data_IF_411716681923
#
_entry.id   IF_411716681923
#
_cell.length_a   1.000
_cell.length_b   1.000
_cell.length_c   1.000
_cell.angle_alpha   90.00
_cell.angle_beta   90.00
_cell.angle_gamma   90.00
#
_symmetry.space_group_name_H-M   'P 1'
#
loop_
_entity.id
_entity.type
_entity.pdbx_description
1 polymer ?
#
# COMPACT_ATOMS: atom_id res chain seq x y z
N UNK A 1 -89.85 1.37 24.43
CA UNK A 1 -88.62 1.00 23.42
C UNK A 1 -87.53 0.78 24.67
N UNK A 2 -87.08 -0.56 24.38
CA UNK A 2 -86.12 -1.40 24.79
C UNK A 2 -84.99 -2.06 23.42
N UNK A 3 -84.50 -1.35 22.97
CA UNK A 3 -83.40 -2.24 22.08
C UNK A 3 -82.21 -3.13 23.17
N UNK A 4 -82.01 -4.38 22.72
CA UNK A 4 -81.77 -5.47 23.41
C UNK A 4 -80.77 -5.61 22.65
N UNK A 5 -79.04 -5.26 23.40
CA UNK A 5 -78.06 -5.88 22.66
C UNK A 5 -77.28 -7.89 23.04
N UNK A 6 -77.44 -8.41 22.44
CA UNK A 6 -76.85 -9.76 21.45
C UNK A 6 -75.82 -9.68 21.21
N UNK A 7 -74.71 -9.36 21.43
CA UNK A 7 -73.43 -9.38 20.86
C UNK A 7 -71.90 -9.62 21.95
N UNK A 8 -72.27 -10.55 22.50
CA UNK A 8 -71.16 -10.78 23.53
C UNK A 8 -70.44 -12.21 22.76
N UNK A 9 -71.30 -12.97 22.56
CA UNK A 9 -70.87 -14.89 22.85
C UNK A 9 -70.24 -15.48 21.47
N UNK A 10 -70.39 -14.55 20.60
CA UNK A 10 -69.48 -15.62 19.04
C UNK A 10 -68.10 -14.86 18.92
N UNK A 11 -67.31 -14.04 19.79
CA UNK A 11 -66.10 -12.98 19.71
C UNK A 11 -65.34 -14.18 20.94
N UNK A 12 -66.21 -15.06 22.02
CA UNK A 12 -65.27 -15.54 22.66
C UNK A 12 -64.99 -17.25 22.05
N UNK A 13 -65.90 -17.31 21.39
CA UNK A 13 -65.89 -19.06 20.75
C UNK A 13 -64.45 -18.74 19.64
N UNK A 14 -64.42 -17.77 18.72
CA UNK A 14 -63.36 -17.94 17.63
C UNK A 14 -61.99 -17.50 18.44
N UNK A 15 -61.52 -16.91 19.72
CA UNK A 15 -60.60 -16.85 20.38
C UNK A 15 -59.50 -18.02 21.24
N UNK A 16 -60.79 -18.79 21.79
CA UNK A 16 -60.31 -19.73 21.94
C UNK A 16 -59.98 -21.12 20.76
N UNK A 17 -60.68 -21.45 19.61
CA UNK A 17 -60.33 -22.05 18.94
C UNK A 17 -58.49 -21.43 18.06
N UNK A 18 -58.44 -20.39 17.83
CA UNK A 18 -57.01 -19.23 17.70
C UNK A 18 -55.92 -19.63 18.34
N UNK A 19 -56.29 -19.95 19.93
CA UNK A 19 -55.42 -20.32 20.64
C UNK A 19 -54.80 -21.79 20.71
N UNK A 20 -56.00 -22.80 20.57
CA UNK A 20 -55.42 -24.14 20.48
C UNK A 20 -54.72 -24.30 18.97
N UNK A 21 -55.37 -23.67 17.21
CA UNK A 21 -54.38 -23.76 16.57
C UNK A 21 -53.03 -23.33 16.74
N UNK A 22 -52.47 -22.37 17.57
CA UNK A 22 -51.05 -22.15 17.59
C UNK A 22 -50.23 -22.56 18.44
N UNK A 23 -50.85 -23.28 19.68
CA UNK A 23 -50.33 -24.21 20.50
C UNK A 23 -49.97 -25.88 19.73
N UNK A 24 -50.86 -26.07 18.49
CA UNK A 24 -50.14 -27.09 17.56
C UNK A 24 -49.24 -26.77 16.72
N UNK A 25 -49.16 -25.44 15.98
CA UNK A 25 -47.98 -25.18 15.41
C UNK A 25 -46.31 -25.39 16.37
N UNK A 26 -46.64 -24.39 17.31
CA UNK A 26 -45.41 -24.54 18.20
C UNK A 26 -44.58 -25.94 18.88
N UNK A 27 -45.76 -26.77 19.02
CA UNK A 27 -45.11 -28.20 19.28
C UNK A 27 -44.24 -28.79 18.17
N UNK A 28 -44.58 -28.74 16.91
CA UNK A 28 -43.87 -29.95 15.89
C UNK A 28 -42.59 -29.43 15.42
N UNK A 29 -41.69 -28.65 15.62
CA UNK A 29 -40.29 -28.42 15.16
C UNK A 29 -39.20 -28.52 16.34
N UNK A 30 -39.42 -30.34 16.81
CA UNK A 30 -37.66 -30.34 17.72
C UNK A 30 -37.44 -31.37 17.06
N UNK A 31 -36.81 -31.15 15.64
CA UNK A 31 -36.37 -32.15 14.84
C UNK A 31 -34.86 -31.72 15.71
N UNK A 32 -34.17 -32.60 15.80
CA UNK A 32 -32.79 -32.78 16.22
C UNK A 32 -32.56 -32.62 14.52
N UNK A 33 -31.91 -31.09 14.74
CA UNK A 33 -30.85 -30.65 13.39
C UNK A 33 -29.58 -31.24 13.89
N UNK A 34 -29.12 -32.61 12.72
CA UNK A 34 -28.24 -33.26 12.88
C UNK A 34 -27.00 -32.47 13.31
N UNK A 35 -25.96 -32.22 14.17
CA UNK A 35 -24.91 -31.38 13.93
C UNK A 35 -24.14 -32.26 13.09
N UNK A 36 -24.20 -31.49 11.70
CA UNK A 36 -22.92 -31.66 11.42
C UNK A 36 -21.53 -31.34 12.02
N UNK A 37 -20.76 -31.85 12.48
CA UNK A 37 -19.28 -32.07 12.97
C UNK A 37 -19.11 -31.16 12.14
N UNK A 38 -18.75 -30.38 11.94
CA UNK A 38 -17.75 -29.53 11.11
C UNK A 38 -15.99 -30.34 10.89
N UNK A 39 -16.34 -31.29 9.65
CA UNK A 39 -14.84 -31.26 9.21
C UNK A 39 -14.36 -30.52 9.08
N UNK A 40 -13.99 -29.71 9.70
CA UNK A 40 -13.49 -28.65 9.91
C UNK A 40 -11.15 -29.40 9.85
N UNK A 41 -10.86 -29.30 8.37
CA UNK A 41 -9.28 -30.22 8.43
C UNK A 41 -8.71 -29.99 9.96
N UNK A 42 -8.02 -30.24 11.02
CA UNK A 42 -7.45 -30.06 12.53
C UNK A 42 -6.33 -28.55 11.57
N UNK A 43 -6.69 -27.94 12.72
CA UNK A 43 -5.62 -26.69 13.15
C UNK A 43 -4.29 -26.49 12.86
N UNK A 44 -3.95 -26.69 12.06
CA UNK A 44 -2.56 -27.45 12.02
C UNK A 44 -1.34 -25.97 12.50
N UNK A 45 -0.86 -25.89 13.06
CA UNK A 45 -0.28 -24.61 14.14
C UNK A 45 1.30 -24.74 14.53
N UNK A 46 2.22 -24.21 13.64
CA UNK A 46 3.67 -24.48 14.17
C UNK A 46 4.48 -23.61 14.14
N UNK A 47 5.89 -23.71 14.75
CA UNK A 47 6.75 -22.57 14.53
C UNK A 47 8.08 -22.99 13.85
N UNK A 48 8.60 -22.73 13.09
CA UNK A 48 10.03 -22.80 12.29
C UNK A 48 10.93 -21.40 12.46
N UNK A 49 12.55 -22.21 13.33
CA UNK A 49 13.08 -21.38 13.95
C UNK A 49 14.49 -21.62 14.20
N UNK A 50 15.85 -20.59 13.84
CA UNK A 50 17.02 -21.23 13.64
C UNK A 50 17.07 -21.95 15.44
N UNK A 51 18.11 -22.76 15.29
CA UNK A 51 18.49 -23.48 16.72
C UNK A 51 19.83 -24.34 16.12
N UNK A 52 19.80 -24.37 18.29
CA UNK A 52 21.77 -25.24 18.21
C UNK A 52 21.05 -26.43 18.20
N UNK A 53 22.05 -27.65 18.34
CA UNK A 53 21.70 -28.58 18.72
C UNK A 53 20.91 -29.35 20.23
N UNK A 54 20.86 -27.93 20.76
CA UNK A 54 20.02 -28.29 21.83
C UNK A 54 18.77 -27.63 22.00
N UNK A 55 18.34 -26.81 20.83
CA UNK A 55 16.94 -26.00 20.87
C UNK A 55 16.77 -24.76 20.59
N UNK A 56 16.01 -24.43 20.12
CA UNK A 56 15.61 -22.55 19.66
C UNK A 56 16.83 -22.13 20.34
N UNK A 57 17.79 -20.68 19.92
CA UNK A 57 18.74 -20.22 20.33
C UNK A 57 18.31 -18.51 20.46
N UNK A 58 16.71 -18.33 19.75
CA UNK A 58 16.60 -17.01 20.02
C UNK A 58 16.98 -16.41 18.31
N UNK A 59 17.82 -16.42 17.72
CA UNK A 59 18.07 -16.01 16.17
C UNK A 59 16.55 -16.02 15.14
N UNK A 60 16.33 -15.10 14.66
CA UNK A 60 15.33 -15.26 13.82
C UNK A 60 16.12 -15.49 12.38
N UNK A 61 16.95 -15.34 12.11
CA UNK A 61 17.50 -15.47 10.68
C UNK A 61 18.93 -16.31 10.87
N UNK A 62 19.63 -17.10 9.97
CA UNK A 62 21.09 -17.38 10.17
C UNK A 62 21.70 -16.84 8.71
N UNK A 63 22.78 -16.41 9.63
CA UNK A 63 23.47 -15.13 8.43
C UNK A 63 25.25 -16.08 9.17
N UNK A 64 25.25 -16.17 7.98
CA UNK A 64 26.64 -17.07 7.91
C UNK A 64 27.50 -16.32 7.11
N UNK A 65 29.05 -16.37 7.02
CA UNK A 65 30.24 -15.57 6.05
C UNK A 65 31.26 -16.73 5.99
N UNK A 66 31.00 -17.45 4.83
CA UNK A 66 31.78 -18.32 4.25
C UNK A 66 32.73 -18.35 3.25
N UNK A 67 34.25 -18.92 2.68
CA UNK A 67 34.69 -18.49 1.72
C UNK A 67 33.94 -19.52 0.42
N UNK A 68 34.35 -19.09 -0.82
CA UNK A 68 34.29 -20.13 -1.84
C UNK A 68 34.58 -21.52 -1.47
N UNK A 69 33.73 -22.59 -1.67
CA UNK A 69 33.94 -24.13 -1.74
C UNK A 69 33.92 -24.58 0.28
N UNK A 70 33.32 -23.94 1.00
CA UNK A 70 33.07 -23.82 2.19
C UNK A 70 32.11 -24.27 2.47
N UNK A 71 31.93 -25.13 3.97
CA UNK A 71 30.47 -25.59 4.34
C UNK A 71 30.85 -25.64 5.40
N UNK A 72 29.32 -25.32 6.16
CA UNK A 72 28.98 -25.15 7.25
C UNK A 72 27.58 -25.97 7.47
N UNK A 73 27.56 -26.41 8.78
CA UNK A 73 26.65 -27.10 9.38
C UNK A 73 26.20 -26.12 10.42
N UNK A 74 24.68 -26.52 10.34
CA UNK A 74 23.77 -25.48 11.63
C UNK A 74 22.22 -26.29 11.81
N UNK A 75 21.40 -26.10 12.88
CA UNK A 75 20.01 -26.40 13.03
C UNK A 75 19.17 -25.39 12.92
N UNK A 76 18.29 -26.04 13.09
CA UNK A 76 16.69 -25.47 13.34
C UNK A 76 15.89 -26.43 13.98
N UNK A 77 15.11 -25.42 14.87
CA UNK A 77 13.66 -26.12 15.09
C UNK A 77 12.01 -26.10 14.31
N UNK A 78 11.80 -27.30 14.55
CA UNK A 78 9.85 -27.47 13.93
C UNK A 78 9.64 -27.66 14.90
N UNK A 79 8.43 -26.97 15.64
CA UNK A 79 7.65 -27.17 16.95
C UNK A 79 5.91 -27.17 16.46
N UNK A 80 5.58 -28.46 16.78
CA UNK A 80 4.09 -28.46 16.58
C UNK A 80 3.22 -27.79 17.64
N UNK A 81 2.77 -26.84 17.60
CA UNK A 81 2.08 -26.40 18.70
C UNK A 81 0.22 -26.62 18.81
N UNK A 82 -0.06 -27.62 17.41
CA UNK A 82 -1.50 -28.24 17.21
C UNK A 82 -1.40 -29.82 18.48
N UNK A 83 -2.74 -30.47 18.21
CA UNK A 83 -2.70 -31.61 19.08
C UNK A 83 -2.66 -33.19 18.45
N UNK A 84 -2.08 -32.76 17.47
CA UNK A 84 -1.84 -34.21 16.59
C UNK A 84 -0.26 -34.15 16.24
N UNK A 85 -0.10 -35.63 16.03
CA UNK A 85 1.29 -35.36 15.27
C UNK A 85 1.16 -35.28 13.70
N UNK A 86 2.06 -34.49 13.35
CA UNK A 86 2.38 -33.96 11.93
C UNK A 86 3.56 -34.36 11.24
N UNK A 87 3.68 -34.53 10.05
CA UNK A 87 4.94 -34.28 9.34
C UNK A 87 4.84 -33.27 8.08
N UNK A 88 5.85 -32.47 8.58
CA UNK A 88 6.11 -31.68 7.62
C UNK A 88 6.98 -31.66 6.98
N UNK A 89 6.92 -31.29 5.31
CA UNK A 89 7.50 -31.45 4.09
C UNK A 89 9.03 -30.28 4.69
N UNK A 90 10.02 -30.60 4.35
CA UNK A 90 10.85 -29.25 4.66
C UNK A 90 11.59 -28.75 3.30
N UNK A 91 11.70 -27.68 3.06
CA UNK A 91 12.33 -27.13 1.55
C UNK A 91 13.10 -26.16 1.86
N UNK A 92 14.66 -26.14 1.52
CA UNK A 92 15.30 -24.42 1.01
C UNK A 92 14.96 -24.30 -0.22
N UNK A 93 15.27 -23.37 -0.43
CA UNK A 93 14.90 -22.08 -1.70
C UNK A 93 15.73 -20.95 -1.70
N UNK A 94 15.81 -20.32 -2.62
CA UNK A 94 16.62 -18.86 -3.23
C UNK A 94 15.68 -17.98 -2.44
N UNK A 95 15.81 -16.67 -1.91
CA UNK A 95 15.05 -16.18 -1.31
C UNK A 95 14.87 -14.44 -2.34
N UNK A 96 13.79 -13.99 -1.78
CA UNK A 96 13.72 -13.11 -2.80
C UNK A 96 12.85 -12.04 -2.23
N UNK A 97 12.75 -10.70 -2.37
CA UNK A 97 12.10 -9.76 -2.00
C UNK A 97 10.61 -9.57 -2.56
N UNK A 98 8.91 -9.43 -2.22
CA UNK A 98 8.00 -9.05 -3.03
C UNK A 98 8.01 -7.90 -2.90
N UNK A 99 6.94 -7.51 -3.84
CA UNK A 99 6.24 -6.30 -4.52
C UNK A 99 6.54 -5.64 -2.75
N UNK A 100 5.53 -6.43 -2.08
CA UNK A 100 5.56 -5.58 -0.82
C UNK A 100 6.31 -5.21 0.18
N UNK A 101 7.63 -5.86 -0.27
CA UNK A 101 8.73 -5.80 0.77
C UNK A 101 8.95 -6.67 2.07
N UNK A 102 8.31 -7.76 1.72
CA UNK A 102 8.66 -8.81 2.47
C UNK A 102 9.40 -9.95 1.85
N UNK A 103 10.60 -10.38 2.79
CA UNK A 103 11.27 -11.60 2.30
C UNK A 103 10.20 -12.77 2.16
N UNK A 104 10.63 -14.29 0.71
CA UNK A 104 9.69 -14.89 0.54
C UNK A 104 10.96 -15.87 -0.16
N UNK A 105 10.56 -17.12 -0.25
CA UNK A 105 11.35 -18.07 -0.96
C UNK A 105 10.78 -18.26 -2.25
N UNK A 106 11.10 -18.79 -3.39
CA UNK A 106 10.59 -19.40 -4.44
C UNK A 106 9.76 -20.41 -4.23
N UNK A 107 8.63 -20.69 -5.09
CA UNK A 107 7.13 -21.64 -4.77
C UNK A 107 7.92 -22.93 -4.96
N UNK A 108 7.64 -23.64 -4.64
CA UNK A 108 7.41 -25.07 -5.06
C UNK A 108 7.32 -25.44 -6.57
N UNK A 109 8.01 -26.26 -6.91
CA UNK A 109 8.43 -26.46 -8.17
C UNK A 109 9.39 -25.68 -9.05
N UNK A 110 9.68 -24.26 -8.19
CA UNK A 110 10.32 -23.55 -9.22
C UNK A 110 11.59 -23.37 -9.00
N UNK A 111 12.92 -24.16 -9.57
CA UNK A 111 14.50 -24.31 -9.56
C UNK A 111 14.81 -23.03 -9.35
N UNK A 112 16.03 -23.83 -7.78
CA UNK A 112 16.59 -22.27 -7.31
C UNK A 112 17.70 -22.32 -8.09
N UNK A 113 18.17 -21.61 -8.40
CA UNK A 113 19.61 -20.96 -8.65
C UNK A 113 21.25 -20.79 -8.27
N UNK A 114 20.94 -20.27 -7.33
CA UNK A 114 21.57 -19.40 -6.21
C UNK A 114 21.72 -20.81 -4.86
N UNK A 115 21.70 -19.52 -3.85
CA UNK A 115 21.90 -20.08 -2.47
C UNK A 115 20.84 -21.22 -1.66
N UNK A 116 20.06 -21.22 -2.61
CA UNK A 116 18.89 -22.38 -2.24
C UNK A 116 19.06 -23.38 -2.84
N UNK A 117 20.00 -23.55 -3.63
CA UNK A 117 21.01 -24.61 -4.09
C UNK A 117 22.37 -25.44 -3.04
N UNK A 118 22.50 -24.52 -2.40
CA UNK A 118 23.92 -24.57 -1.38
C UNK A 118 23.32 -24.83 -0.18
N UNK A 119 21.90 -25.32 0.06
CA UNK A 119 21.21 -26.07 1.54
C UNK A 119 20.67 -27.40 1.12
N UNK A 120 20.96 -28.00 2.30
CA UNK A 120 20.94 -29.28 1.82
C UNK A 120 19.94 -29.54 3.22
N UNK A 121 18.69 -29.90 3.18
CA UNK A 121 17.88 -30.45 4.37
C UNK A 121 17.31 -31.81 4.31
N UNK A 122 16.59 -32.41 5.31
CA UNK A 122 16.30 -33.82 5.33
C UNK A 122 14.74 -33.35 4.54
N UNK A 123 13.73 -33.88 3.25
CA UNK A 123 12.79 -34.38 2.95
C UNK A 123 11.62 -33.98 4.11
N UNK A 124 11.38 -34.16 5.64
CA UNK A 124 10.38 -34.48 5.93
C UNK A 124 10.63 -34.42 7.48
N UNK A 125 9.95 -34.01 8.23
CA UNK A 125 10.10 -34.14 9.75
C UNK A 125 8.82 -34.31 10.08
N UNK A 126 8.92 -35.32 11.06
CA UNK A 126 7.77 -35.98 12.03
C UNK A 126 7.93 -35.60 12.87
N UNK A 127 6.73 -34.56 13.71
CA UNK A 127 6.85 -33.75 14.65
C UNK A 127 5.44 -33.98 15.75
N UNK A 128 5.92 -34.84 16.76
CA UNK A 128 4.37 -35.30 17.69
C UNK A 128 3.48 -33.67 18.15
N UNK A 129 2.46 -34.04 18.97
CA UNK A 129 1.72 -32.79 19.29
C UNK A 129 2.13 -31.98 20.92
N UNK A 130 2.51 -30.78 20.14
CA UNK A 130 3.18 -30.24 21.33
C UNK A 130 4.86 -30.22 21.29
N UNK A 131 5.41 -31.28 20.61
CA UNK A 131 6.71 -31.06 20.52
C UNK A 131 7.66 -30.10 19.91
N UNK A 132 8.67 -30.41 19.83
CA UNK A 132 9.69 -29.70 19.60
C UNK A 132 10.88 -30.82 18.57
N UNK A 133 11.64 -30.51 17.27
CA UNK A 133 12.21 -31.56 16.78
C UNK A 133 13.25 -30.85 16.25
N UNK A 134 14.89 -30.75 16.65
CA UNK A 134 15.69 -29.83 15.98
C UNK A 134 16.18 -30.61 14.71
N UNK A 135 16.14 -30.53 13.55
CA UNK A 135 16.70 -30.38 12.42
C UNK A 135 18.21 -30.45 12.31
N UNK A 136 19.29 -31.34 11.53
CA UNK A 136 20.37 -30.36 10.99
C UNK A 136 20.04 -30.11 9.40
N UNK A 137 21.15 -29.08 9.38
CA UNK A 137 21.54 -28.57 7.58
C UNK A 137 22.49 -28.07 7.63
N UNK A 138 23.01 -28.09 6.04
CA UNK A 138 23.95 -27.94 5.76
C UNK A 138 24.24 -26.94 4.58
N UNK A 139 25.36 -25.97 4.70
CA UNK A 139 25.17 -24.54 3.74
C UNK A 139 26.43 -24.93 3.14
N UNK A 140 26.91 -25.70 1.95
CA UNK A 140 27.82 -25.98 1.09
C UNK A 140 27.89 -25.15 -0.06
N UNK A 141 28.69 -23.95 -0.07
CA UNK A 141 28.95 -22.71 -1.09
C UNK A 141 29.79 -23.25 -2.35
N UNK A 142 29.58 -23.33 -3.19
CA UNK A 142 30.85 -23.77 -4.49
C UNK A 142 31.93 -22.85 -4.60
N UNK A 143 32.41 -23.57 -5.03
CA UNK A 143 34.31 -22.80 -5.32
C UNK A 143 34.06 -21.82 -6.35
N UNK A 144 32.63 -21.65 -7.20
CA UNK A 144 32.82 -20.78 -8.25
C UNK A 144 32.00 -19.51 -7.92
N UNK A 145 31.07 -19.42 -6.54
CA UNK A 145 30.17 -18.87 -5.88
C UNK A 145 30.90 -17.41 -6.17
N UNK A 146 30.21 -16.35 -6.09
CA UNK A 146 30.78 -15.27 -6.91
C UNK A 146 30.89 -14.43 -5.11
N UNK A 147 31.46 -13.61 -5.35
CA UNK A 147 31.51 -12.43 -3.53
C UNK A 147 30.19 -12.16 -3.81
N UNK A 148 29.79 -11.78 -2.57
CA UNK A 148 28.60 -11.30 -2.23
C UNK A 148 27.55 -11.58 -1.13
N UNK A 149 26.61 -11.26 -0.97
CA UNK A 149 25.14 -12.04 -0.35
C UNK A 149 23.96 -12.18 -1.26
N UNK A 150 24.27 -13.72 -0.85
CA UNK A 150 23.63 -14.70 -1.25
C UNK A 150 21.88 -15.12 -0.24
N UNK A 151 21.05 -14.69 -0.96
CA UNK A 151 19.79 -15.02 -0.03
C UNK A 151 19.11 -16.50 -0.31
N UNK A 152 18.43 -17.09 0.37
CA UNK A 152 17.07 -18.20 0.63
C UNK A 152 16.97 -18.01 2.11
N UNK A 153 15.66 -19.12 1.99
CA UNK A 153 15.30 -19.31 3.28
C UNK A 153 14.57 -21.22 2.99
N UNK A 154 14.38 -21.40 4.80
CA UNK A 154 14.27 -22.91 4.51
C UNK A 154 12.90 -22.27 5.79
N UNK A 155 11.77 -23.59 4.99
CA UNK A 155 10.45 -23.75 5.45
C UNK A 155 10.41 -24.85 5.81
N UNK A 156 8.94 -25.41 6.87
CA UNK A 156 8.35 -26.36 7.12
C UNK A 156 6.77 -25.81 6.24
N UNK A 157 6.48 -26.73 6.03
CA UNK A 157 5.09 -27.14 4.90
C UNK A 157 4.12 -28.23 5.53
N UNK A 158 3.14 -27.77 5.43
CA UNK A 158 1.80 -28.76 5.67
C UNK A 158 0.73 -28.38 4.08
N UNK A 159 0.80 -29.52 3.19
CA UNK A 159 -1.00 -29.39 2.51
C UNK A 159 -2.19 -29.88 3.24
N UNK A 160 -2.79 -29.05 3.58
CA UNK A 160 -4.13 -28.74 3.80
C UNK A 160 -5.60 -29.53 2.80
N UNK A 161 -6.15 -30.32 2.48
CA UNK A 161 -7.22 -30.33 1.71
C UNK A 161 -8.53 -29.84 2.19
N UNK A 162 -8.72 -28.93 1.56
CA UNK A 162 -10.15 -27.61 2.43
C UNK A 162 -11.06 -28.30 1.35
N UNK A 163 -12.37 -28.72 1.35
CA UNK A 163 -13.90 -29.13 1.03
C UNK A 163 -14.14 -27.37 0.66
N UNK A 164 -14.44 -26.82 -0.71
CA UNK A 164 -15.46 -25.48 -0.75
C UNK A 164 -16.63 -26.03 -0.54
N UNK A 165 -17.36 -24.99 -0.33
CA UNK A 165 -19.45 -25.15 -0.62
C UNK A 165 -19.15 -25.78 -2.54
N UNK A 166 -19.76 -26.75 -2.27
CA UNK A 166 -20.25 -26.93 -3.72
C UNK A 166 -19.52 -28.67 -4.10
N UNK A 167 -18.36 -29.42 -3.45
CA UNK A 167 -17.67 -30.50 -3.34
C UNK A 167 -16.37 -29.69 -3.83
N UNK A 168 -16.06 -29.13 -4.41
CA UNK A 168 -14.49 -29.10 -4.91
C UNK A 168 -13.31 -28.64 -4.05
N UNK A 169 -12.61 -29.69 -4.24
CA UNK A 169 -11.57 -29.82 -3.18
C UNK A 169 -10.29 -29.12 -3.41
N UNK A 170 -9.94 -28.17 -2.83
CA UNK A 170 -9.07 -27.01 -2.88
C UNK A 170 -7.61 -27.55 -1.87
N UNK A 171 -6.51 -27.95 -2.70
CA UNK A 171 -5.33 -27.91 -1.72
C UNK A 171 -4.40 -26.69 -1.31
N UNK A 172 -4.80 -26.15 -0.08
CA UNK A 172 -3.67 -24.86 0.51
C UNK A 172 -2.56 -25.27 1.25
N UNK A 173 -1.83 -25.22 0.83
CA UNK A 173 -0.48 -25.37 1.28
C UNK A 173 0.00 -24.37 2.30
N UNK A 174 0.30 -24.54 3.14
CA UNK A 174 0.90 -23.35 4.13
C UNK A 174 2.23 -23.66 4.37
N UNK A 175 3.01 -22.30 4.48
CA UNK A 175 4.36 -22.58 4.61
C UNK A 175 4.96 -21.68 5.85
N UNK A 176 5.84 -22.16 6.81
CA UNK A 176 6.92 -21.11 7.79
C UNK A 176 8.13 -21.58 7.83
N UNK A 177 9.06 -20.85 7.98
CA UNK A 177 10.26 -20.64 7.67
C UNK A 177 10.31 -19.25 8.09
N UNK A 178 12.46 -19.68 7.95
CA UNK A 178 12.84 -18.47 8.62
C UNK A 178 14.30 -17.90 7.42
N UNK A 179 14.99 -17.13 7.07
CA UNK A 179 15.68 -16.02 6.04
C UNK A 179 17.46 -17.29 6.34
N UNK A 180 17.84 -17.67 5.62
CA UNK A 180 19.25 -17.95 5.86
C UNK A 180 19.77 -16.86 4.73
N UNK A 181 21.07 -16.06 5.30
CA UNK A 181 21.92 -15.22 4.28
C UNK A 181 22.84 -15.93 4.67
N UNK A 182 23.94 -16.00 3.34
CA UNK A 182 24.93 -16.46 3.28
C UNK A 182 26.00 -15.48 2.53
N UNK A 183 26.88 -14.82 3.08
CA UNK A 183 27.92 -13.95 2.75
C UNK A 183 29.25 -14.87 2.18
N UNK A 184 29.11 -14.63 0.76
CA UNK A 184 30.44 -15.32 0.02
C UNK A 184 31.42 -14.45 0.12
N UNK A 185 32.84 -14.65 0.57
CA UNK A 185 34.03 -13.62 1.11
C UNK A 185 34.95 -13.33 -0.61
N UNK A 186 35.15 -12.25 -0.32
CA UNK A 186 35.56 -11.52 -1.74
C UNK A 186 35.11 -9.91 -1.81
N UNK A 187 35.49 -9.69 -3.11
CA UNK A 187 35.29 -8.26 -3.26
C UNK A 187 33.94 -7.96 -2.87
N UNK A 188 33.54 -6.85 -2.16
CA UNK A 188 32.12 -6.50 -2.31
C UNK A 188 32.24 -4.96 -2.55
N UNK A 189 31.44 -5.26 -3.57
CA UNK A 189 31.14 -3.72 -4.59
C UNK A 189 29.45 -3.25 -4.18
N UNK A 190 28.93 -2.82 -3.30
CA UNK A 190 27.80 -2.00 -3.11
C UNK A 190 27.69 -1.39 -4.35
N UNK A 191 26.27 -1.20 -4.98
CA UNK A 191 25.69 -0.09 -5.64
C UNK A 191 24.40 -0.55 -5.69
N UNK A 192 23.82 0.92 -6.13
CA UNK A 192 22.41 1.32 -6.21
C UNK A 192 22.16 2.33 -7.56
N UNK A 193 21.17 2.14 -8.24
CA UNK A 193 20.27 2.71 -9.26
C UNK A 193 18.91 2.96 -9.20
N UNK A 194 18.62 4.43 -9.28
CA UNK A 194 17.88 5.11 -9.39
C UNK A 194 16.74 4.75 -10.78
N UNK A 195 15.73 4.63 -11.08
CA UNK A 195 15.19 4.42 -12.60
C UNK A 195 13.48 4.82 -12.20
N UNK A 196 13.19 5.04 -13.71
CA UNK A 196 11.85 5.31 -13.70
C UNK A 196 10.81 6.56 -12.60
N UNK A 197 11.89 7.78 -12.50
CA UNK A 197 10.93 8.50 -11.17
C UNK A 197 10.19 9.56 -12.45
N UNK A 198 9.24 9.31 -11.22
CA UNK A 198 7.86 10.28 -11.84
C UNK A 198 7.36 11.32 -10.75
N UNK A 199 6.83 12.34 -11.01
CA UNK A 199 5.96 13.26 -9.79
C UNK A 199 4.66 13.82 -10.43
N UNK A 200 3.37 13.43 -9.81
CA UNK A 200 2.06 14.29 -10.19
C UNK A 200 2.32 14.88 -8.79
N UNK A 201 1.00 16.00 -9.07
CA UNK A 201 0.34 16.93 -7.94
C UNK A 201 -1.16 16.88 -7.81
N UNK A 202 -0.65 16.60 -6.90
CA UNK A 202 -3.10 16.52 -6.17
C UNK A 202 -2.92 17.83 -5.92
N UNK A 203 -3.80 18.75 -7.24
CA UNK A 203 -4.94 20.12 -6.45
C UNK A 203 -5.39 20.09 -5.23
N UNK A 204 -5.06 20.93 -3.99
CA UNK A 204 -6.28 21.48 -3.39
C UNK A 204 -7.07 22.73 -3.43
N UNK A 205 -8.22 22.24 -4.08
CA UNK A 205 -9.39 23.38 -4.27
C UNK A 205 -9.41 24.38 -3.46
N UNK A 206 -9.05 24.54 -2.37
CA UNK A 206 -9.02 25.92 -1.63
C UNK A 206 -7.81 26.84 -2.58
N UNK A 207 -7.95 28.21 -2.61
CA UNK A 207 -7.00 29.05 -3.38
C UNK A 207 -6.02 29.18 -2.73
N UNK A 208 -5.95 29.02 -1.21
CA UNK A 208 -5.31 29.53 0.14
C UNK A 208 -4.22 28.02 0.55
N UNK A 209 -4.42 27.38 -0.19
CA UNK A 209 -3.65 26.15 0.54
C UNK A 209 -2.96 25.27 -0.52
N UNK A 210 -1.61 25.16 -0.13
CA UNK A 210 -1.21 24.56 -1.16
C UNK A 210 -1.65 22.83 -1.24
N UNK A 211 -0.83 22.18 -2.43
CA UNK A 211 -1.46 21.19 -2.79
C UNK A 211 -0.33 20.02 -2.73
N UNK A 212 -0.15 18.99 -2.66
CA UNK A 212 0.51 17.80 -2.50
C UNK A 212 1.10 17.13 -3.83
N UNK A 213 2.31 16.80 -3.66
CA UNK A 213 3.55 16.37 -4.61
C UNK A 213 3.41 14.83 -4.61
N UNK A 214 3.25 13.99 -5.17
CA UNK A 214 3.57 12.03 -5.40
C UNK A 214 4.74 11.97 -6.31
N UNK A 215 5.66 11.59 -5.50
CA UNK A 215 7.07 11.47 -5.98
C UNK A 215 7.21 9.48 -6.69
N UNK A 216 7.38 9.19 -7.58
CA UNK A 216 7.47 7.39 -7.49
C UNK A 216 8.25 7.31 -8.12
N UNK A 217 9.75 6.37 -7.66
CA UNK A 217 10.66 5.98 -8.62
C UNK A 217 11.19 4.68 -8.01
N UNK A 218 12.17 3.85 -9.13
CA UNK A 218 12.81 2.71 -8.51
C UNK A 218 13.88 2.49 -7.89
N UNK A 219 13.84 2.04 -6.93
CA UNK A 219 15.47 1.73 -6.60
C UNK A 219 15.84 0.39 -6.65
N UNK A 220 17.07 -0.02 -7.47
CA UNK A 220 17.52 -0.97 -7.56
C UNK A 220 19.16 -1.43 -7.14
N UNK A 221 18.93 -2.42 -5.91
CA UNK A 221 20.24 -2.76 -5.88
C UNK A 221 21.39 -3.88 -6.72
N UNK A 222 22.42 -2.70 -7.17
CA UNK A 222 23.03 -2.98 -8.48
C UNK A 222 24.00 -3.42 -7.93
N UNK A 223 24.52 -3.86 -7.15
CA UNK A 223 25.86 -4.44 -6.13
C UNK A 223 25.37 -5.77 -5.87
N UNK A 224 26.69 -6.23 -5.04
CA UNK A 224 26.88 -7.54 -4.51
C UNK A 224 26.38 -8.03 -3.05
N UNK A 225 26.27 -6.68 -2.30
CA UNK A 225 25.71 -6.97 -1.05
C UNK A 225 24.27 -6.25 -0.78
N UNK A 226 23.65 -6.60 -0.15
CA UNK A 226 22.70 -5.65 1.13
C UNK A 226 22.55 -4.52 1.44
N UNK A 227 21.63 -3.87 0.24
CA UNK A 227 21.40 -2.46 0.94
C UNK A 227 20.47 -1.82 1.69
N UNK A 228 20.45 -0.58 2.47
CA UNK A 228 18.96 -0.27 2.96
C UNK A 228 19.33 0.84 2.64
N UNK A 229 18.04 1.37 1.73
CA UNK A 229 17.56 2.25 0.81
C UNK A 229 16.96 3.58 1.91
N UNK A 230 17.80 4.69 1.71
CA UNK A 230 17.45 5.84 2.35
C UNK A 230 17.67 7.15 1.45
N UNK A 231 17.27 8.22 1.90
CA UNK A 231 17.06 9.53 0.82
C UNK A 231 16.67 10.50 1.17
N UNK A 232 16.12 11.61 0.49
CA UNK A 232 15.63 12.45 0.74
C UNK A 232 14.49 13.35 -0.76
N UNK A 233 13.67 13.31 -0.89
CA UNK A 233 12.72 13.50 -1.84
C UNK A 233 12.98 15.74 -1.77
N UNK A 234 13.30 16.03 -2.58
CA UNK A 234 12.84 17.39 -2.71
C UNK A 234 11.88 17.77 -3.90
N UNK A 235 11.04 18.95 -3.67
CA UNK A 235 10.24 19.30 -4.68
C UNK A 235 10.22 21.00 -4.39
N UNK A 236 10.51 21.28 -5.17
CA UNK A 236 10.46 23.24 -5.19
C UNK A 236 10.95 23.15 -3.91
N UNK A 237 10.87 24.07 -2.62
CA UNK A 237 11.45 24.21 -1.84
C UNK A 237 10.55 23.26 -0.18
N UNK A 238 10.25 22.19 -0.33
CA UNK A 238 9.92 20.71 0.20
C UNK A 238 11.21 20.11 0.10
N UNK A 239 11.01 19.26 1.54
CA UNK A 239 12.36 18.30 1.42
C UNK A 239 11.51 17.05 2.29
N UNK A 240 11.45 16.23 1.64
CA UNK A 240 10.56 14.57 3.14
C UNK A 240 12.03 14.00 2.77
N UNK A 241 12.15 13.46 3.77
CA UNK A 241 12.95 11.99 4.12
C UNK A 241 12.52 10.86 3.93
N UNK A 242 13.37 9.69 3.12
CA UNK A 242 12.26 8.55 3.47
C UNK A 242 13.74 7.41 3.53
N UNK A 243 13.35 6.12 4.79
CA UNK A 243 11.88 6.02 5.13
C UNK A 243 11.39 7.50 6.56
N UNK A 244 10.01 7.38 6.46
CA UNK A 244 10.35 8.51 7.14
C UNK A 244 10.37 8.15 8.70
N UNK A 245 10.27 9.21 9.46
CA UNK A 245 10.77 8.78 10.76
C UNK A 245 9.97 8.25 11.57
N UNK A 246 10.52 6.83 12.16
CA UNK A 246 10.11 5.76 12.79
C UNK A 246 9.31 4.66 11.81
N UNK A 247 9.79 4.57 10.55
CA UNK A 247 9.42 3.76 9.77
C UNK A 247 10.58 2.72 9.62
N UNK A 248 10.07 1.53 9.64
CA UNK A 248 11.53 0.61 9.14
C UNK A 248 12.16 0.86 7.68
N UNK A 249 13.50 0.95 7.54
CA UNK A 249 14.17 1.20 6.72
C UNK A 249 14.11 -0.12 5.73
N UNK A 250 13.64 0.48 4.03
CA UNK A 250 13.37 -0.91 2.98
C UNK A 250 15.08 -1.81 2.63
N UNK A 251 15.30 -2.75 3.40
CA UNK A 251 16.18 -3.98 2.70
C UNK A 251 15.99 -4.32 0.98
N UNK A 252 16.99 -4.09 0.53
CA UNK A 252 17.58 -4.38 -0.73
C UNK A 252 18.62 -5.73 -0.94
N UNK A 253 18.13 -6.88 -1.45
CA UNK A 253 18.70 -7.66 -1.60
C UNK A 253 19.82 -7.45 -3.13
N UNK A 254 20.80 -8.40 -3.16
CA UNK A 254 21.39 -8.02 -4.68
C UNK A 254 20.70 -8.29 -5.94
N UNK A 255 20.64 -7.20 -6.96
CA UNK A 255 19.20 -7.91 -7.81
C UNK A 255 18.30 -7.37 -7.76
N UNK A 256 17.42 -7.24 -6.57
CA UNK A 256 16.32 -6.54 -6.51
C UNK A 256 16.06 -4.87 -6.58
N UNK A 257 14.75 -4.50 -7.18
CA UNK A 257 14.10 -3.64 -7.69
C UNK A 257 12.61 -3.59 -7.09
N UNK A 258 12.77 -2.12 -6.30
CA UNK A 258 11.89 -1.42 -5.76
C UNK A 258 10.83 -0.30 -6.21
N UNK A 259 9.49 -0.40 -6.33
CA UNK A 259 8.94 0.79 -6.10
C UNK A 259 8.65 1.53 -4.92
N UNK A 260 9.35 2.72 -4.70
CA UNK A 260 8.81 3.99 -3.55
C UNK A 260 8.11 4.74 -4.46
N UNK A 261 7.29 5.08 -3.33
CA UNK A 261 6.23 6.28 -3.77
C UNK A 261 6.50 6.84 -2.37
N UNK A 262 6.87 8.39 -2.41
CA UNK A 262 6.89 9.15 -1.11
C UNK A 262 5.78 10.60 -1.74
N UNK A 263 5.39 10.89 -0.47
CA UNK A 263 4.04 11.97 -0.71
C UNK A 263 5.25 13.51 0.09
N UNK A 264 4.75 14.57 -0.61
CA UNK A 264 5.52 15.52 -0.24
C UNK A 264 4.38 16.87 -0.11
N UNK A 265 4.05 16.97 1.08
CA UNK A 265 2.99 18.09 1.48
C UNK A 265 3.55 19.28 1.25
N UNK A 266 2.40 20.45 1.12
CA UNK A 266 2.94 21.78 1.89
C UNK A 266 3.33 22.20 0.16
N UNK A 267 3.58 21.62 -1.36
CA UNK A 267 3.63 22.43 -2.38
C UNK A 267 2.83 23.48 -3.02
N UNK A 268 3.57 24.38 -3.46
CA UNK A 268 2.71 25.47 -3.92
C UNK A 268 2.66 25.34 -5.83
N UNK A 269 1.46 25.30 -5.95
CA UNK A 269 1.21 25.59 -7.61
C UNK A 269 1.77 26.43 -8.57
N UNK A 270 3.34 26.60 -8.59
CA UNK A 270 4.00 27.10 -9.40
C UNK A 270 4.30 27.14 -11.10
N UNK A 271 3.31 26.36 -11.58
CA UNK A 271 3.36 25.73 -12.95
C UNK A 271 4.21 24.82 -12.97
N UNK A 272 5.18 24.74 -12.94
CA UNK A 272 6.22 23.71 -13.24
C UNK A 272 7.12 23.81 -11.90
N UNK A 273 7.32 22.41 -11.37
CA UNK A 273 8.08 22.53 -10.01
C UNK A 273 8.91 21.38 -9.96
N UNK A 274 10.44 21.41 -9.93
CA UNK A 274 11.32 20.36 -9.98
C UNK A 274 11.19 19.97 -9.05
N UNK A 275 11.48 18.53 -9.42
CA UNK A 275 11.39 17.39 -8.09
C UNK A 275 12.92 16.36 -7.89
N UNK A 276 13.70 16.26 -6.95
CA UNK A 276 14.71 15.61 -6.88
C UNK A 276 14.87 14.36 -5.97
N UNK A 277 15.15 13.26 -6.37
CA UNK A 277 15.56 12.21 -5.63
C UNK A 277 16.88 11.77 -5.04
N UNK A 278 17.33 12.26 -3.95
CA UNK A 278 18.50 12.09 -3.60
C UNK A 278 18.49 10.29 -2.54
N UNK A 279 18.89 9.36 -3.14
CA UNK A 279 19.16 8.82 -2.63
C UNK A 279 20.78 8.06 -1.90
N UNK A 280 21.08 8.02 -0.80
CA UNK A 280 22.16 7.58 0.50
C UNK A 280 22.16 6.21 0.84
N UNK A 281 22.19 4.86 -0.41
CA UNK A 281 22.10 4.13 0.66
C UNK A 281 23.64 3.45 1.42
N UNK A 282 22.45 2.55 2.26
CA UNK A 282 23.83 2.26 3.33
C UNK A 282 24.01 0.44 3.16
N UNK A 283 25.41 -0.24 3.03
CA UNK A 283 25.42 -1.42 2.69
C UNK A 283 25.09 -2.09 4.27
N UNK A 284 24.51 -3.23 4.00
CA UNK A 284 24.36 -3.98 5.62
C UNK A 284 25.48 -4.69 5.26
N UNK A 285 26.41 -4.93 7.11
CA UNK A 285 27.33 -6.24 6.68
C UNK A 285 27.40 -6.80 8.17
N UNK A 286 27.61 -7.90 7.82
CA UNK A 286 27.64 -9.44 9.09
C UNK A 286 28.90 -9.01 9.82
N UNK A 287 29.78 -8.16 9.67
CA UNK A 287 30.73 -7.83 10.52
C UNK A 287 31.30 -6.60 11.01
N UNK A 288 30.05 -5.67 10.76
CA UNK A 288 30.08 -4.18 11.15
C UNK A 288 30.81 -3.01 10.21
N UNK A 289 31.38 -3.85 9.42
CA UNK A 289 32.27 -3.20 7.88
C UNK A 289 31.16 -2.48 7.35
N UNK A 290 31.37 -1.57 6.89
CA UNK A 290 30.08 -0.12 6.37
C UNK A 290 31.03 0.16 4.88
N UNK A 291 31.15 -0.80 3.88
CA UNK A 291 31.43 0.34 3.01
C UNK A 291 30.67 1.47 2.32
N UNK A 292 31.30 2.31 2.05
CA UNK A 292 31.08 3.28 1.33
C UNK A 292 29.94 2.98 -0.04
N UNK A 293 29.05 3.53 -0.10
CA UNK A 293 27.54 3.46 -1.37
C UNK A 293 27.88 4.96 -2.13
N UNK A 294 28.27 5.17 -3.32
CA UNK A 294 28.11 6.45 -3.97
C UNK A 294 26.56 7.09 -3.77
N UNK A 295 26.43 7.56 -3.18
CA UNK A 295 25.16 8.77 -3.36
C UNK A 295 24.80 9.02 -5.09
N UNK A 296 23.13 8.64 -4.95
CA UNK A 296 22.60 8.60 -6.60
C UNK A 296 21.60 9.93 -6.67
N UNK A 297 21.81 10.32 -7.61
CA UNK A 297 20.31 11.29 -7.64
C UNK A 297 19.71 11.15 -9.04
N UNK A 298 18.43 11.24 -9.18
CA UNK A 298 17.00 11.53 -10.17
C UNK A 298 16.28 12.35 -10.12
N UNK A 299 16.29 13.07 -11.40
CA UNK A 299 15.20 14.10 -11.40
C UNK A 299 13.79 14.13 -12.27
N UNK A 300 13.28 15.19 -11.97
CA UNK A 300 12.00 14.51 -12.39
C UNK A 300 11.35 16.02 -12.33
N UNK A 301 9.97 16.72 -12.88
CA UNK A 301 9.48 17.62 -13.30
C UNK A 301 8.06 17.07 -13.14
N UNK A 302 6.99 18.22 -12.64
CA UNK A 302 5.51 17.82 -12.23
C UNK A 302 5.14 19.14 -13.20
N UNK A 303 3.89 18.79 -13.25
CA UNK A 303 2.68 20.51 -13.82
C UNK A 303 2.04 20.38 -12.46
N UNK A 304 2.29 21.78 -11.54
CA UNK A 304 1.62 22.17 -10.73
C UNK A 304 0.99 23.12 -10.60
N UNK A 305 -1.05 23.10 -12.03
CA UNK A 305 -1.40 24.44 -12.38
C UNK A 305 -2.01 24.91 -11.28
N UNK A 306 -2.06 26.54 -10.96
CA UNK A 306 -2.80 27.15 -10.26
C UNK A 306 -3.97 26.87 -10.59
N UNK A 307 -5.07 26.04 -10.41
CA UNK A 307 -6.25 26.70 -11.29
C UNK A 307 -7.06 26.62 -10.05
N UNK A 308 -6.99 26.63 -8.95
CA UNK A 308 -8.24 27.62 -7.92
C UNK A 308 -7.92 28.79 -8.46
N UNK A 309 -6.95 29.19 -7.99
CA UNK A 309 -6.43 30.64 -8.11
C UNK A 309 -6.63 31.27 -9.26
N UNK A 310 -6.30 30.79 -10.30
CA UNK A 310 -6.77 31.13 -12.21
C UNK A 310 -8.21 31.31 -12.08
N UNK A 311 -9.09 30.62 -11.38
CA UNK A 311 -10.44 30.85 -11.60
C UNK A 311 -10.70 32.16 -10.70
N UNK A 312 -10.28 31.87 -9.37
CA UNK A 312 -10.30 33.25 -8.27
C UNK A 312 -10.09 34.96 -9.25
N UNK A 313 -8.73 34.71 -9.96
CA UNK A 313 -7.66 36.17 -10.48
C UNK A 313 -8.97 36.22 -11.81
N UNK A 314 -9.73 35.00 -12.58
CA UNK A 314 -10.31 35.44 -14.11
C UNK A 314 -11.83 35.98 -13.04
N UNK A 315 -12.32 35.73 -11.93
CA UNK A 315 -13.49 36.08 -11.51
C UNK A 315 -13.51 37.63 -11.16
N UNK A 316 -12.38 37.72 -10.32
CA UNK A 316 -12.14 39.33 -9.59
C UNK A 316 -11.82 40.19 -10.79
N UNK A 317 -11.24 39.55 -11.95
CA UNK A 317 -10.73 40.35 -13.70
C UNK A 317 -11.60 40.61 -14.50
N UNK A 318 -12.98 39.83 -14.33
CA UNK A 318 -14.27 39.81 -14.62
C UNK A 318 -15.45 41.04 -13.78
N UNK A 319 -15.32 40.99 -12.75
CA UNK A 319 -15.75 42.01 -11.71
C UNK A 319 -15.65 43.39 -12.09
N UNK A 320 -13.80 43.34 -12.03
CA UNK A 320 -13.37 45.17 -12.43
C UNK A 320 -13.73 45.03 -13.87
N UNK A 321 -13.65 43.96 -14.89
CA UNK A 321 -14.21 44.55 -16.04
C UNK A 321 -15.30 45.36 -16.22
N UNK A 322 -16.39 44.46 -15.48
CA UNK A 322 -17.93 44.88 -15.34
C UNK A 322 -18.42 46.18 -14.82
N UNK A 323 -17.64 46.87 -13.62
CA UNK A 323 -17.70 47.65 -13.19
C UNK A 323 -16.76 48.59 -13.83
N UNK A 324 -15.89 48.92 -14.66
CA UNK A 324 -15.25 49.58 -15.63
C UNK A 324 -16.37 50.09 -17.00
N UNK A 325 -17.41 48.79 -17.72
CA UNK A 325 -17.34 48.61 -18.58
C UNK A 325 -19.07 49.39 -18.26
N UNK A 326 -19.78 49.27 -16.51
CA UNK A 326 -20.73 49.81 -16.37
C UNK A 326 -20.92 51.09 -16.46
N UNK A 327 -19.45 51.52 -15.85
CA UNK A 327 -19.44 53.14 -15.20
C UNK A 327 -19.25 53.66 -17.06
N UNK A 328 -18.77 53.00 -17.93
CA UNK A 328 -18.50 54.25 -19.12
C UNK A 328 -19.52 53.77 -20.25
N UNK A 329 -20.32 52.86 -19.71
CA UNK A 329 -21.87 52.88 -20.47
C UNK A 329 -23.03 53.96 -19.82
N UNK A 330 -22.68 53.94 -18.41
CA UNK A 330 -23.48 55.00 -18.13
C UNK A 330 -23.43 56.36 -18.17
N UNK A 331 -21.84 56.16 -18.08
CA UNK A 331 -21.75 57.90 -18.86
C UNK A 331 -22.18 58.48 -19.86
N UNK A 332 -22.09 57.32 -20.78
CA UNK A 332 -22.39 57.85 -22.57
C UNK A 332 -24.38 57.65 -22.33
N UNK A 333 -24.58 57.16 -21.36
CA UNK A 333 -26.21 57.41 -21.20
C UNK A 333 -26.48 59.09 -21.06
N UNK A 334 -25.81 58.80 -19.77
CA UNK A 334 -26.24 60.42 -19.50
C UNK A 334 -26.06 61.52 -19.91
N UNK A 335 -24.47 61.17 -21.01
CA UNK A 335 -23.93 62.11 -21.96
C UNK A 335 -25.32 62.40 -23.48
N UNK A 336 -26.08 61.70 -23.60
CA UNK A 336 -27.48 61.34 -24.60
C UNK A 336 -28.32 62.23 -24.01
N UNK A 337 -28.47 61.67 -22.54
CA UNK A 337 -29.75 62.71 -22.20
C UNK A 337 -29.87 64.06 -21.77
N UNK A 338 -28.62 64.10 -21.76
CA UNK A 338 -28.03 66.01 -21.72
C UNK A 338 -28.18 66.37 -23.07
N UNK A 339 -27.83 65.58 -24.00
CA UNK A 339 -27.59 66.45 -25.32
C UNK A 339 -28.91 66.27 -25.54
N UNK A 340 -29.53 65.76 -25.59
CA UNK A 340 -31.57 65.61 -25.76
C UNK A 340 -32.12 66.84 -25.28
N UNK A 341 -31.80 66.77 -23.74
CA UNK A 341 -32.33 68.14 -23.05
C UNK A 341 -32.39 69.87 -23.66
N UNK A 342 -31.00 69.73 -24.14
CA UNK A 342 -30.09 70.11 -24.66
C UNK A 342 -31.00 70.76 -26.22
N UNK A 343 -31.33 69.65 -26.52
CA UNK A 343 -32.00 70.19 -28.11
C UNK A 343 -33.46 70.51 -27.77
N UNK A 344 -34.18 69.67 -26.86
CA UNK A 344 -35.24 70.40 -26.70
C UNK A 344 -35.40 71.53 -25.85
N UNK A 345 -34.63 72.09 -25.47
CA UNK A 345 -34.67 73.29 -24.89
C UNK A 345 -34.04 74.68 -26.53
N UNK A 346 -33.51 73.51 -27.10
CA UNK A 346 -33.09 74.89 -28.13
C UNK A 346 -34.28 75.11 -28.95
N UNK A 347 -35.14 73.84 -28.96
CA UNK A 347 -36.47 73.96 -29.90
C UNK A 347 -37.69 74.83 -29.45
N UNK A 348 -37.87 74.71 -28.12
CA UNK A 348 -38.87 75.27 -27.54
C UNK A 348 -38.63 77.24 -27.22
N UNK A 349 -37.10 77.20 -27.36
CA UNK A 349 -36.69 78.53 -27.48
C UNK A 349 -36.83 79.20 -28.31
N UNK A 350 -36.28 78.35 -29.62
CA UNK A 350 -36.59 78.55 -31.35
C UNK A 350 -38.70 78.57 -31.26
N UNK A 351 -39.62 78.17 -30.74
CA UNK A 351 -41.05 78.22 -31.09
C UNK A 351 -41.44 79.32 -30.10
N UNK A 352 -40.55 79.90 -29.46
CA UNK A 352 -41.23 80.92 -28.19
C UNK A 352 -40.71 82.25 -29.00
N UNK A 353 -39.53 82.09 -29.41
CA UNK A 353 -39.30 83.52 -30.46
C UNK A 353 -39.95 83.79 -31.73
N UNK A 354 -40.49 82.46 -32.27
CA UNK A 354 -41.53 82.44 -33.64
C UNK A 354 -43.35 83.14 -33.44
N UNK A 355 -43.34 82.85 -31.62
CA UNK A 355 -44.71 83.33 -31.36
C UNK A 355 -44.72 84.36 -30.89
N UNK A 356 -43.22 85.52 -30.59
CA UNK A 356 -43.59 86.33 -30.45
C UNK A 356 -43.00 87.73 -31.51
N UNK A 357 -42.83 87.07 -32.85
CA UNK A 357 -43.00 87.56 -34.12
C UNK A 357 -44.12 89.19 -34.52
N UNK A 358 -44.25 90.24 -34.22
CA UNK A 358 -45.59 90.88 -34.31
C UNK A 358 -46.19 90.64 -35.55
N UNK A 359 -46.90 90.60 -35.72
CA UNK A 359 -48.29 90.22 -36.91
C UNK A 359 -48.15 91.60 -37.82
N UNK A 360 -47.75 92.28 -38.42
CA UNK A 360 -47.94 93.58 -39.36
C UNK A 360 -48.69 93.28 -39.93
#
# INVERSE_FOLDING_TARGET
MRVSTRTGSRAAAALAAAALGLAALVGGILLPTPAHADDAAPDVRWSVVPADASGPDGRRTVDVRLDPGQSVEDHFAVRNVGDAEVTFRLTAADGFTTPAGRFDILADGTASVDAGTWISVPESVTVAAGATVVVPFTIAVPATAEPGDHAAGITASVLSVRRADGGASVGVESRVGFRVLTRVTGEIAPAAALDATAASYDIDWNPLRPGTAVVTFDVANAGNTRLVAAGTVSVGDRTVSFPAEGESATELLPGDRRTMRVVVDGVWPLVYVPATVSLVPRAVTIAGDTPAVAPTSAEASLWALPAPQAIVLLGIALLVFALFWGRTRSRRRIDQLVAQAHEEGRRAAAADLNQEAPRG
#
